data_IF_464633169739
#
_entry.id   IF_464633169739
#
_cell.length_a   1.000
_cell.length_b   1.000
_cell.length_c   1.000
_cell.angle_alpha   90.00
_cell.angle_beta   90.00
_cell.angle_gamma   90.00
#
_symmetry.space_group_name_H-M   'P 1'
#
loop_
_entity.id
_entity.type
_entity.pdbx_description
1 polymer ?
#
# COMPACT_ATOMS: atom_id res chain seq x y z
N UNK A 1 -1.48 -17.81 1.88
CA UNK A 1 -1.96 -16.01 1.80
C UNK A 1 -0.59 -15.51 0.77
N UNK A 2 0.13 -14.87 1.89
CA UNK A 2 1.40 -14.48 1.17
C UNK A 2 2.39 -15.29 0.43
N UNK A 3 2.51 -16.25 0.58
CA UNK A 3 3.34 -17.32 -0.84
C UNK A 3 2.57 -17.14 -1.99
N UNK A 4 1.64 -16.82 -2.30
CA UNK A 4 0.94 -16.19 -3.09
C UNK A 4 1.15 -14.79 -4.22
N UNK A 5 1.56 -14.33 -3.14
CA UNK A 5 1.76 -12.53 -3.30
C UNK A 5 3.24 -12.35 -3.59
N UNK A 6 4.14 -13.15 -2.74
CA UNK A 6 5.65 -13.40 -3.13
C UNK A 6 6.19 -13.92 -3.91
N UNK A 7 5.25 -14.88 -4.66
CA UNK A 7 5.72 -15.76 -5.71
C UNK A 7 5.56 -15.08 -7.09
N UNK A 8 4.97 -13.96 -7.09
CA UNK A 8 4.58 -13.05 -8.28
C UNK A 8 5.02 -11.66 -7.95
N UNK A 9 6.33 -11.79 -7.21
CA UNK A 9 7.11 -10.35 -7.39
C UNK A 9 7.51 -9.88 -8.30
N UNK A 10 6.61 -8.62 -8.83
CA UNK A 10 7.14 -7.35 -9.59
C UNK A 10 7.24 -6.31 -8.42
N UNK A 11 8.94 -5.83 -8.05
CA UNK A 11 8.84 -5.05 -7.28
C UNK A 11 8.69 -3.42 -7.78
N UNK A 12 7.87 -2.73 -7.24
CA UNK A 12 8.30 -1.20 -8.22
C UNK A 12 9.79 -0.68 -8.37
N UNK A 13 9.48 -0.22 -9.66
CA UNK A 13 11.12 0.27 -10.21
C UNK A 13 10.12 1.37 -10.66
N UNK A 14 11.26 2.76 -10.38
CA UNK A 14 11.16 3.85 -10.75
C UNK A 14 12.26 4.73 -11.31
N UNK A 15 11.82 5.24 -12.40
CA UNK A 15 13.16 5.84 -13.29
C UNK A 15 13.97 6.67 -12.22
N UNK A 16 15.02 6.71 -11.61
CA UNK A 16 15.23 7.63 -10.14
C UNK A 16 16.30 6.86 -9.56
N UNK A 17 16.29 5.38 -9.55
CA UNK A 17 16.63 4.81 -8.82
C UNK A 17 18.56 4.76 -8.85
N UNK A 18 19.16 5.21 -10.22
CA UNK A 18 20.57 5.31 -10.65
C UNK A 18 21.42 5.68 -9.35
N UNK A 19 22.34 4.82 -8.90
CA UNK A 19 23.29 4.88 -8.25
C UNK A 19 24.02 6.91 -8.19
N UNK A 20 23.88 6.69 -7.21
CA UNK A 20 24.38 8.59 -7.16
C UNK A 20 25.65 8.93 -6.65
N UNK A 21 26.53 9.35 -6.85
CA UNK A 21 27.79 9.43 -5.96
C UNK A 21 27.67 10.73 -5.12
N UNK A 22 26.15 11.33 -5.02
CA UNK A 22 25.95 12.42 -3.76
C UNK A 22 25.40 11.32 -3.09
N UNK A 23 25.66 11.98 -1.46
CA UNK A 23 25.26 11.63 -0.36
C UNK A 23 23.80 11.42 -0.29
N UNK A 24 22.97 10.21 -0.19
CA UNK A 24 21.13 10.56 0.27
C UNK A 24 20.72 11.25 0.87
N UNK A 25 19.92 12.51 -0.08
CA UNK A 25 19.03 13.62 0.83
C UNK A 25 17.80 13.33 0.98
N UNK A 26 16.84 13.24 1.70
CA UNK A 26 15.44 13.62 2.04
C UNK A 26 15.03 14.43 1.26
N UNK A 27 14.52 14.81 0.22
CA UNK A 27 13.67 15.82 0.20
C UNK A 27 12.20 15.81 0.45
N UNK A 28 11.18 17.07 0.81
CA UNK A 28 10.15 17.13 1.39
C UNK A 28 9.80 18.04 0.43
N UNK A 29 8.18 17.15 -0.41
CA UNK A 29 7.65 18.62 -1.13
C UNK A 29 5.86 18.63 -0.34
N UNK A 30 5.36 19.84 -0.27
CA UNK A 30 4.15 20.09 0.60
C UNK A 30 3.26 20.32 -0.89
N UNK A 31 2.39 19.19 -1.13
CA UNK A 31 1.23 19.61 -1.73
C UNK A 31 -0.08 19.83 -1.15
N UNK A 32 -0.79 20.93 -1.14
CA UNK A 32 -1.94 21.44 -0.15
C UNK A 32 -2.89 20.23 -1.29
N UNK A 33 -3.65 19.50 -0.83
CA UNK A 33 -5.43 19.49 -1.40
C UNK A 33 -6.14 20.13 -0.57
N UNK A 34 -7.24 20.66 -1.14
CA UNK A 34 -8.12 21.93 -0.60
C UNK A 34 -8.91 21.48 0.12
N UNK A 35 -10.16 21.41 0.98
CA UNK A 35 -10.93 21.21 1.97
C UNK A 35 -11.81 20.66 0.77
N UNK A 36 -12.77 21.48 -0.38
CA UNK A 36 -13.31 20.65 -1.58
C UNK A 36 -12.98 19.53 -2.30
N UNK A 37 -11.99 19.56 -2.67
CA UNK A 37 -11.10 17.91 -2.79
C UNK A 37 -11.25 16.90 -2.10
N UNK A 38 -10.93 17.56 -0.68
CA UNK A 38 -10.92 16.49 0.08
C UNK A 38 -12.53 16.26 0.66
N UNK A 39 -13.78 17.13 0.80
CA UNK A 39 -15.13 16.78 0.85
C UNK A 39 -15.45 15.49 -0.33
N UNK A 40 -15.12 16.40 -1.44
CA UNK A 40 -15.81 15.38 -2.73
C UNK A 40 -14.72 14.23 -2.76
N UNK A 41 -13.94 13.86 -2.27
CA UNK A 41 -13.06 12.24 -1.96
C UNK A 41 -13.77 11.50 -1.04
N UNK A 42 -14.23 11.49 0.15
CA UNK A 42 -14.73 11.34 1.49
C UNK A 42 -16.23 11.10 0.96
N UNK A 43 -17.01 12.32 0.14
CA UNK A 43 -18.26 11.80 -0.31
C UNK A 43 -18.49 10.79 -1.51
N UNK A 44 -17.03 10.59 -2.16
CA UNK A 44 -16.54 9.68 -3.74
C UNK A 44 -16.60 7.93 -2.65
N UNK A 45 -15.79 8.09 -1.61
CA UNK A 45 -15.65 6.71 -1.08
C UNK A 45 -17.13 6.37 -0.20
N UNK A 46 -17.78 7.52 0.60
CA UNK A 46 -19.32 6.77 0.66
C UNK A 46 -20.00 6.47 -0.06
N UNK A 47 -20.58 6.71 -1.13
CA UNK A 47 -20.97 6.49 -2.46
C UNK A 47 -20.56 5.20 -2.74
N UNK A 48 -19.28 4.79 -2.67
CA UNK A 48 -18.98 3.30 -3.42
C UNK A 48 -18.71 2.30 -2.18
N UNK A 49 -19.37 2.65 -0.70
CA UNK A 49 -19.23 2.08 0.12
C UNK A 49 -17.76 1.72 1.07
N UNK A 50 -16.75 2.10 0.26
CA UNK A 50 -15.42 2.25 1.16
C UNK A 50 -14.89 2.87 1.89
N UNK A 51 -13.53 3.08 2.48
CA UNK A 51 -12.79 3.93 2.89
C UNK A 51 -12.20 5.02 2.52
N UNK A 52 -12.15 6.16 2.78
CA UNK A 52 -11.21 7.28 2.10
C UNK A 52 -9.71 6.77 1.91
N UNK A 53 -9.26 5.82 2.57
CA UNK A 53 -7.76 5.12 3.05
C UNK A 53 -8.16 4.77 1.38
N UNK A 54 -9.17 3.37 0.80
CA UNK A 54 -8.98 2.37 0.01
C UNK A 54 -9.30 3.75 -1.54
N UNK A 55 -9.79 5.28 -1.77
CA UNK A 55 -9.53 5.86 -2.43
C UNK A 55 -8.31 6.34 -2.79
N UNK A 56 -7.44 7.24 -1.65
CA UNK A 56 -6.58 7.41 -1.81
C UNK A 56 -5.19 6.49 -2.04
N UNK A 57 -5.38 5.04 -1.93
CA UNK A 57 -4.67 4.25 -2.13
C UNK A 57 -4.93 3.56 -3.77
N UNK A 58 -5.84 3.56 -4.33
CA UNK A 58 -6.16 3.53 -5.76
C UNK A 58 -5.34 4.51 -6.76
N UNK A 59 -5.62 5.86 -5.97
CA UNK A 59 -4.99 7.39 -7.01
C UNK A 59 -3.29 6.58 -6.55
N UNK A 60 -3.10 6.69 -5.36
CA UNK A 60 -1.31 6.17 -5.22
C UNK A 60 -1.05 5.33 -6.43
N UNK A 61 -1.19 4.13 -6.56
CA UNK A 61 -1.68 2.75 -7.20
C UNK A 61 -1.10 3.53 -8.36
N UNK A 62 -1.78 3.91 -8.88
CA UNK A 62 -2.42 4.42 -10.30
C UNK A 62 -1.53 5.59 -10.78
N UNK A 63 -0.50 6.18 -9.97
CA UNK A 63 0.65 7.19 -10.25
C UNK A 63 1.35 6.14 -10.16
N UNK A 64 2.16 5.28 -9.18
CA UNK A 64 3.10 4.27 -9.39
C UNK A 64 2.87 3.39 -10.87
N UNK A 65 1.87 3.05 -11.52
CA UNK A 65 1.73 2.59 -12.50
C UNK A 65 2.40 3.42 -13.35
N UNK A 66 1.47 4.69 -13.65
CA UNK A 66 1.66 5.35 -14.60
C UNK A 66 3.47 5.74 -14.46
N UNK A 67 4.00 5.83 -13.76
CA UNK A 67 5.63 6.49 -13.20
C UNK A 67 6.26 5.02 -13.59
N UNK A 68 6.24 4.13 -12.93
CA UNK A 68 6.86 2.72 -13.61
C UNK A 68 6.24 1.84 -15.01
N UNK A 69 5.44 2.37 -15.56
CA UNK A 69 5.18 1.37 -16.64
C UNK A 69 4.48 0.35 -16.33
N UNK A 70 4.57 -0.62 -15.00
CA UNK A 70 4.58 -1.87 -14.48
C UNK A 70 3.23 -1.98 -14.62
N UNK A 71 2.78 -2.93 -15.48
CA UNK A 71 1.20 -3.73 -15.41
C UNK A 71 0.76 -4.37 -14.04
N UNK A 72 1.49 -4.83 -13.38
CA UNK A 72 1.88 -5.52 -12.13
C UNK A 72 2.90 -4.51 -11.23
N UNK A 73 2.94 -4.54 -10.15
CA UNK A 73 3.75 -4.09 -9.74
C UNK A 73 3.00 -4.41 -7.44
N UNK A 74 4.19 -4.61 -6.77
CA UNK A 74 4.25 -5.03 -5.21
C UNK A 74 4.55 -3.09 -4.70
N UNK A 75 4.21 -3.18 -3.65
CA UNK A 75 4.36 -1.92 -2.54
C UNK A 75 4.15 -2.24 -1.32
N UNK A 76 4.64 -1.46 -0.40
CA UNK A 76 4.49 -1.48 0.96
C UNK A 76 3.62 -1.01 1.26
N UNK A 77 2.51 -1.51 2.04
CA UNK A 77 1.48 -1.01 2.98
C UNK A 77 1.63 -1.69 4.00
N UNK A 78 1.97 -0.31 4.86
CA UNK A 78 2.01 -0.39 6.63
C UNK A 78 0.31 -0.40 7.51
N UNK A 79 0.79 -1.67 8.47
CA UNK A 79 -0.55 -2.25 9.00
C UNK A 79 -0.33 -1.80 10.43
N UNK A 80 -1.66 -1.95 11.63
CA UNK A 80 -1.14 -1.91 12.55
C UNK A 80 -1.82 -3.27 13.35
N UNK A 81 -0.58 -3.74 13.77
CA UNK A 81 -0.89 -5.22 14.30
C UNK A 81 -1.48 -5.12 16.24
N UNK A 82 -1.80 -4.09 16.65
CA UNK A 82 -2.33 -4.11 17.98
C UNK A 82 -3.02 -4.93 18.02
N UNK A 83 -3.27 -5.57 19.58
CA UNK A 83 -4.51 -6.19 19.84
C UNK A 83 -5.77 -5.67 20.08
N UNK A 84 -7.08 -6.65 19.52
CA UNK A 84 -8.14 -5.83 19.53
C UNK A 84 -8.84 -6.62 20.78
N UNK A 85 -8.12 -5.72 21.90
CA UNK A 85 -8.57 -6.20 23.25
C UNK A 85 -8.85 -5.13 24.08
N UNK A 86 -9.61 -5.30 25.04
CA UNK A 86 -10.14 -3.89 26.19
C UNK A 86 -8.22 -3.33 26.22
N UNK A 87 -8.01 -1.92 26.66
CA UNK A 87 -7.36 -1.30 26.98
C UNK A 87 -5.91 -1.72 25.44
N UNK A 88 -6.27 -2.63 24.77
CA UNK A 88 -5.05 -2.35 23.18
C UNK A 88 -4.58 -1.20 23.12
N UNK A 89 -5.03 -0.23 22.55
CA UNK A 89 -5.39 1.54 22.32
C UNK A 89 -3.80 1.84 23.17
N UNK A 90 -3.91 1.68 24.30
CA UNK A 90 -3.39 2.05 25.64
C UNK A 90 -2.02 1.68 25.30
N UNK A 91 -1.88 0.15 24.54
CA UNK A 91 -0.23 -0.14 24.67
C UNK A 91 0.99 0.28 24.37
N UNK A 92 2.07 0.52 24.97
CA UNK A 92 3.11 1.44 24.06
C UNK A 92 4.00 0.53 23.69
N UNK A 93 4.33 0.59 22.69
CA UNK A 93 4.70 -0.68 21.42
C UNK A 93 5.32 -0.85 19.77
N UNK A 94 5.91 -1.02 19.76
CA UNK A 94 5.88 -1.31 18.13
C UNK A 94 4.90 -1.99 17.26
N UNK A 95 3.96 -1.69 17.26
CA UNK A 95 2.69 -2.49 16.28
C UNK A 95 2.38 -2.33 15.08
N UNK A 96 3.71 -1.82 14.50
CA UNK A 96 3.35 -1.46 12.68
C UNK A 96 4.24 -2.53 11.88
N UNK A 97 3.58 -2.97 11.32
CA UNK A 97 4.17 -4.22 10.38
C UNK A 97 3.99 -3.69 8.98
N UNK A 98 5.20 -3.72 7.87
CA UNK A 98 4.83 -3.44 6.54
C UNK A 98 4.59 -4.60 5.57
N UNK A 99 3.94 -4.65 4.88
CA UNK A 99 3.59 -6.03 4.38
C UNK A 99 3.20 -6.20 3.08
N UNK A 100 3.44 -6.56 1.40
CA UNK A 100 3.76 -6.47 0.14
C UNK A 100 2.16 -5.95 0.04
N UNK A 101 1.80 -5.48 -0.60
CA UNK A 101 0.32 -5.06 -1.64
C UNK A 101 0.48 -5.12 -3.04
N UNK A 102 0.02 -5.90 -3.67
CA UNK A 102 0.25 -6.13 -4.96
C UNK A 102 -0.74 -5.63 -5.74
N UNK A 103 -0.84 -4.91 -6.62
CA UNK A 103 -2.00 -4.60 -7.58
C UNK A 103 -1.37 -5.03 -9.00
N UNK A 104 -2.58 -5.16 -9.48
CA UNK A 104 -2.35 -4.62 -11.69
C UNK A 104 -3.48 -4.03 -11.95
N UNK A 105 -2.98 -3.12 -12.95
CA UNK A 105 -3.66 -1.91 -13.94
C UNK A 105 -5.07 -3.36 -14.72
N UNK A 106 -5.71 -3.24 -14.47
CA UNK A 106 -6.98 -3.67 -15.13
C UNK A 106 -7.55 -3.12 -16.07
N UNK A 107 -8.34 -3.05 -17.21
CA UNK A 107 -9.26 -2.11 -17.58
C UNK A 107 -10.71 -2.13 -17.08
N UNK A 108 -11.01 -1.84 -15.74
CA UNK A 108 -11.73 -1.58 -15.66
C UNK A 108 -11.88 -0.14 -14.99
N UNK A 109 -13.39 0.65 -14.45
CA UNK A 109 -13.57 1.58 -14.22
C UNK A 109 -13.32 1.98 -12.67
N UNK A 110 -12.41 3.40 -12.74
CA UNK A 110 -12.34 3.43 -11.07
C UNK A 110 -13.10 3.13 -9.97
N UNK A 111 -14.54 3.13 -9.99
CA UNK A 111 -15.48 2.50 -8.75
C UNK A 111 -14.68 0.76 -8.28
N UNK A 112 -15.04 0.11 -9.87
CA UNK A 112 -14.87 -1.31 -9.73
C UNK A 112 -13.44 -1.90 -9.04
N UNK A 113 -12.10 -0.69 -9.90
CA UNK A 113 -10.96 -0.60 -9.71
C UNK A 113 -10.59 -0.38 -7.61
N UNK A 114 -11.46 0.88 -7.41
CA UNK A 114 -11.59 1.09 -5.83
C UNK A 114 -12.06 -0.08 -4.75
N UNK A 115 -12.95 -0.85 -5.37
CA UNK A 115 -14.03 -1.99 -4.48
C UNK A 115 -12.49 -3.10 -4.61
N UNK A 116 -12.57 -3.20 -5.52
CA UNK A 116 -11.24 -4.38 -5.58
C UNK A 116 -10.12 -4.42 -4.95
N UNK A 117 -9.20 -2.99 -4.78
CA UNK A 117 -8.55 -2.71 -3.73
C UNK A 117 -8.67 -2.51 -1.85
N UNK A 118 -10.29 -2.34 -1.95
CA UNK A 118 -10.72 -2.11 -0.91
C UNK A 118 -10.88 -3.51 -0.26
N UNK A 119 -11.37 -4.45 -1.16
CA UNK A 119 -12.04 -5.97 -0.65
C UNK A 119 -10.07 -6.61 -0.58
N UNK A 120 -8.67 -6.40 -1.55
CA UNK A 120 -7.87 -6.66 -0.96
C UNK A 120 -7.17 -6.52 0.08
N UNK A 121 -7.37 -5.32 0.55
CA UNK A 121 -7.11 -4.50 1.86
C UNK A 121 -7.55 -5.39 2.76
N UNK A 122 -8.98 -5.64 2.67
CA UNK A 122 -9.75 -6.44 3.75
C UNK A 122 -9.58 -7.47 3.67
N UNK A 123 -9.06 -8.61 2.81
CA UNK A 123 -8.11 -9.90 2.66
C UNK A 123 -6.83 -9.89 3.37
N UNK A 124 -6.06 -8.85 2.98
CA UNK A 124 -4.76 -8.46 4.04
C UNK A 124 -4.83 -8.46 5.76
N UNK A 125 -5.68 -7.50 5.88
CA UNK A 125 -6.35 -7.52 7.92
C UNK A 125 -6.50 -8.83 8.18
N UNK A 126 -6.86 -10.06 7.78
CA UNK A 126 -6.76 -11.11 8.79
C UNK A 126 -5.38 -11.68 8.79
N UNK A 127 -4.51 -11.23 7.90
CA UNK A 127 -2.68 -11.98 7.90
C UNK A 127 -1.94 -11.08 8.00
N UNK A 128 -2.75 -9.19 8.56
CA UNK A 128 -1.43 -8.52 8.96
C UNK A 128 -0.71 -8.59 10.18
N UNK A 129 -0.45 -9.70 11.17
CA UNK A 129 0.16 -10.06 11.97
C UNK A 129 1.24 -10.56 11.54
N UNK A 130 1.74 -10.99 10.23
CA UNK A 130 2.65 -12.30 9.56
C UNK A 130 3.88 -11.60 9.58
N UNK A 131 4.99 -11.45 10.46
CA UNK A 131 6.20 -11.22 10.58
C UNK A 131 6.78 -10.40 8.90
N UNK A 132 7.23 -9.18 9.00
CA UNK A 132 8.05 -9.61 7.97
C UNK A 132 9.29 -9.83 7.79
N UNK A 133 9.68 -9.85 8.81
CA UNK A 133 11.14 -10.68 9.47
C UNK A 133 11.10 -12.19 8.29
N UNK A 134 9.72 -12.49 8.86
CA UNK A 134 9.57 -14.06 8.14
C UNK A 134 9.54 -14.25 6.94
N UNK A 135 8.56 -13.10 6.11
CA UNK A 135 8.34 -13.07 4.73
C UNK A 135 9.61 -12.42 3.63
N UNK A 136 10.44 -12.09 4.42
CA UNK A 136 11.68 -11.84 3.90
C UNK A 136 12.70 -13.39 4.03
N UNK A 137 12.76 -14.17 4.44
CA UNK A 137 13.49 -15.21 4.82
C UNK A 137 12.64 -16.63 3.79
N UNK A 138 11.63 -16.41 3.59
CA UNK A 138 11.02 -16.95 2.55
C UNK A 138 10.86 -16.45 1.35
N UNK A 139 11.68 -15.69 0.59
CA UNK A 139 11.98 -15.13 -0.31
C UNK A 139 13.57 -14.66 -0.48
N UNK A 140 14.24 -15.85 0.33
CA UNK A 140 15.92 -15.91 0.10
C UNK A 140 16.28 -14.19 0.24
N UNK A 141 16.08 -13.28 1.19
CA UNK A 141 16.19 -12.16 1.38
C UNK A 141 16.15 -10.65 0.46
N UNK A 142 15.22 -11.80 -0.98
CA UNK A 142 15.31 -10.05 -1.36
C UNK A 142 14.55 -9.05 -1.34
N UNK A 143 14.64 -7.88 -1.83
CA UNK A 143 13.68 -6.78 -1.44
C UNK A 143 11.94 -7.12 -1.54
N UNK A 144 11.40 -7.37 -0.90
CA UNK A 144 9.72 -7.37 -1.63
C UNK A 144 8.80 -6.28 -1.89
N UNK A 145 9.70 -4.74 -1.44
CA UNK A 145 8.37 -3.48 -2.03
C UNK A 145 9.80 -2.28 -1.95
#
# INVERSE_FOLDING_TARGET
>A
YWQSIVSELDVLKLKGNAVSDTPSCINRAMVPVSDVETEQAKAYAASLGVSLKSVLLAVHLRALHALSGQSKLVTGMVTNGRPEAVGGEQLLGLFLNSLPFSTTTIALSWSEWIKQLAEQEHQLWGHRRYPLATLRREVDGEELF
#
